data_IF_717286364546
#
_entry.id   IF_717286364546
#
_cell.length_a   1.000
_cell.length_b   1.000
_cell.length_c   1.000
_cell.angle_alpha   90.00
_cell.angle_beta   90.00
_cell.angle_gamma   90.00
#
_symmetry.space_group_name_H-M   'P 1'
#
loop_
_entity.id
_entity.type
_entity.pdbx_description
1 polymer ?
#
# COMPACT_ATOMS: atom_id res chain seq x y z
N UNK A 1 -20.03 3.21 13.14
CA UNK A 1 -18.91 3.37 13.81
C UNK A 1 -19.12 4.51 14.93
N UNK A 2 -19.21 4.78 16.24
CA UNK A 2 -19.23 5.26 17.08
C UNK A 2 -18.45 7.15 17.44
N UNK A 3 -18.62 8.19 17.24
CA UNK A 3 -17.50 8.98 16.66
C UNK A 3 -16.57 9.32 18.06
N UNK A 4 -16.62 8.17 19.14
CA UNK A 4 -15.31 8.21 20.00
C UNK A 4 -14.50 7.27 19.57
N UNK A 5 -14.82 6.22 18.93
CA UNK A 5 -13.80 5.29 18.02
C UNK A 5 -13.38 5.52 16.57
N UNK A 6 -14.16 7.07 15.78
CA UNK A 6 -13.42 7.87 15.30
C UNK A 6 -12.36 8.79 15.70
N UNK A 7 -12.48 9.07 16.35
CA UNK A 7 -11.56 10.34 17.15
C UNK A 7 -10.07 9.59 17.90
N UNK A 8 -10.64 8.13 18.02
CA UNK A 8 -9.54 7.78 18.52
C UNK A 8 -8.33 6.67 17.63
N UNK A 9 -8.78 6.45 16.11
CA UNK A 9 -8.75 6.09 15.02
C UNK A 9 -7.75 7.82 14.73
N UNK A 10 -8.07 8.75 14.38
CA UNK A 10 -8.04 9.47 13.93
C UNK A 10 -6.58 10.25 14.79
N UNK A 11 -6.58 10.42 16.44
CA UNK A 11 -5.74 10.44 17.04
C UNK A 11 -4.34 9.84 16.68
N UNK A 12 -4.99 8.22 16.82
CA UNK A 12 -3.40 7.40 16.50
C UNK A 12 -2.94 7.39 15.21
N UNK A 13 -3.95 8.09 14.20
CA UNK A 13 -3.22 8.32 12.71
C UNK A 13 -2.34 9.97 13.17
N UNK A 14 -2.92 10.52 13.26
CA UNK A 14 -1.95 11.86 13.47
C UNK A 14 -1.01 11.87 14.58
N UNK A 15 -0.83 11.09 15.38
CA UNK A 15 0.44 10.20 16.53
C UNK A 15 1.93 9.88 15.39
N UNK A 16 0.93 9.02 13.93
CA UNK A 16 2.10 8.05 13.00
C UNK A 16 2.23 8.93 12.28
N UNK A 17 1.42 9.76 11.78
CA UNK A 17 2.04 10.69 10.29
C UNK A 17 3.47 10.80 10.09
N UNK A 18 4.40 10.84 11.09
CA UNK A 18 5.58 10.54 10.22
C UNK A 18 6.44 9.55 9.84
N UNK A 19 5.78 8.18 10.74
CA UNK A 19 5.95 6.58 9.94
C UNK A 19 5.09 6.50 8.56
N UNK A 20 4.00 6.98 8.88
CA UNK A 20 3.39 7.30 7.18
C UNK A 20 3.56 8.02 6.56
N UNK A 21 4.51 8.85 6.16
CA UNK A 21 5.85 9.93 5.50
C UNK A 21 6.82 9.05 4.97
N UNK A 22 7.25 8.08 5.87
CA UNK A 22 8.08 7.61 5.98
C UNK A 22 7.92 6.26 5.09
N UNK A 23 6.95 5.73 5.20
CA UNK A 23 6.40 4.06 4.32
C UNK A 23 6.49 4.93 2.91
N UNK A 24 5.40 5.76 2.94
CA UNK A 24 5.19 6.40 1.61
C UNK A 24 6.78 7.24 0.80
N UNK A 25 8.05 7.73 1.76
CA UNK A 25 8.96 7.95 0.77
C UNK A 25 9.43 6.49 0.36
N UNK A 26 9.24 5.70 1.34
CA UNK A 26 10.52 3.98 0.55
C UNK A 26 9.46 3.47 -0.63
N UNK A 27 8.23 3.63 -0.44
CA UNK A 27 7.58 2.99 -1.85
C UNK A 27 7.95 4.01 -2.86
N UNK A 28 7.70 5.33 -2.86
CA UNK A 28 8.08 6.51 -3.88
C UNK A 28 9.36 6.06 -4.56
N UNK A 29 10.61 6.05 -4.00
CA UNK A 29 11.86 5.73 -4.09
C UNK A 29 12.13 4.03 -4.80
N UNK A 30 11.06 3.27 -4.84
CA UNK A 30 11.50 2.11 -5.80
C UNK A 30 10.80 2.49 -7.02
N UNK A 31 10.76 2.62 -8.35
CA UNK A 31 10.94 2.95 -9.16
C UNK A 31 9.99 1.61 -9.80
N UNK A 32 8.52 1.70 -10.30
CA UNK A 32 8.12 0.66 -10.81
C UNK A 32 7.23 1.10 -11.62
N UNK A 33 7.66 1.31 -12.71
CA UNK A 33 7.05 1.27 -14.09
C UNK A 33 6.29 0.17 -14.51
N UNK A 34 5.30 0.08 -14.82
CA UNK A 34 3.92 -1.02 -15.42
C UNK A 34 4.83 -1.85 -16.59
N UNK A 35 6.16 -1.17 -17.67
CA UNK A 35 6.93 -2.05 -18.51
C UNK A 35 7.95 -2.47 -17.82
N UNK A 36 8.27 -2.86 -16.70
CA UNK A 36 9.63 -3.58 -16.10
C UNK A 36 9.02 -4.04 -15.09
N UNK A 37 8.70 -5.18 -15.56
CA UNK A 37 7.76 -6.41 -14.08
C UNK A 37 9.04 -6.62 -13.05
N UNK A 38 10.23 -6.73 -13.04
CA UNK A 38 11.17 -7.20 -12.19
C UNK A 38 10.95 -5.48 -11.07
N UNK A 39 11.28 -5.08 -11.89
CA UNK A 39 11.23 -3.44 -10.89
C UNK A 39 9.92 -3.41 -10.00
N UNK A 40 9.36 -4.21 -9.86
CA UNK A 40 7.77 -4.51 -9.24
C UNK A 40 7.81 -5.47 -7.88
N UNK A 41 8.80 -5.93 -8.21
CA UNK A 41 8.77 -7.33 -7.00
C UNK A 41 9.33 -7.08 -5.57
N UNK A 42 10.39 -5.73 -5.43
CA UNK A 42 10.77 -5.24 -4.46
C UNK A 42 9.37 -4.95 -3.18
N UNK A 43 8.92 -3.55 -4.31
CA UNK A 43 7.48 -3.16 -3.80
C UNK A 43 6.37 -4.16 -3.16
N UNK A 44 6.09 -5.38 -4.04
CA UNK A 44 5.36 -6.13 -3.65
C UNK A 44 5.92 -7.26 -1.94
N UNK A 45 7.17 -7.58 -1.92
CA UNK A 45 7.78 -7.85 -1.11
C UNK A 45 8.00 -7.27 0.16
N UNK A 46 8.07 -5.55 0.06
CA UNK A 46 7.92 -4.89 1.37
C UNK A 46 6.45 -4.75 2.13
N UNK A 47 5.57 -4.59 0.90
CA UNK A 47 4.31 -4.67 1.22
C UNK A 47 4.07 -5.74 2.00
N UNK A 48 4.39 -6.84 1.30
CA UNK A 48 4.04 -8.32 2.22
C UNK A 48 4.46 -8.50 3.38
N UNK A 49 6.13 -8.47 3.51
CA UNK A 49 6.46 -8.12 4.84
C UNK A 49 5.72 -7.29 5.72
N UNK A 50 5.33 -5.85 5.42
CA UNK A 50 4.29 -5.05 6.29
C UNK A 50 3.20 -5.37 6.76
N UNK A 51 2.17 -5.97 5.99
CA UNK A 51 1.26 -6.86 6.16
C UNK A 51 1.41 -8.09 7.22
N UNK A 52 2.24 -8.87 6.59
CA UNK A 52 2.46 -10.14 7.82
C UNK A 52 2.97 -9.82 8.96
N UNK A 53 3.20 -8.32 9.60
CA UNK A 53 3.54 -7.56 11.04
C UNK A 53 1.74 -7.43 11.87
N UNK A 54 1.25 -7.21 10.84
CA UNK A 54 -0.25 -6.81 11.09
C UNK A 54 -1.19 -8.30 10.94
N UNK A 55 -0.58 -9.42 11.12
CA UNK A 55 -1.08 -10.79 11.34
C UNK A 55 -1.94 -11.06 9.99
N UNK A 56 -1.42 -10.54 8.76
CA UNK A 56 -1.86 -10.85 7.60
C UNK A 56 -1.19 -12.49 6.91
N UNK A 57 -1.75 -13.19 6.35
CA UNK A 57 -1.62 -14.41 5.61
C UNK A 57 -0.99 -13.63 4.21
N UNK A 58 0.07 -13.35 3.46
CA UNK A 58 0.15 -12.53 1.89
C UNK A 58 1.25 -13.96 1.32
N UNK A 59 0.39 -13.57 -0.05
CA UNK A 59 0.85 -14.89 -1.19
C UNK A 59 0.75 -13.96 -2.15
N UNK A 60 2.67 -13.70 -2.92
CA UNK A 60 2.64 -13.19 -4.15
C UNK A 60 2.68 -14.35 -5.00
N UNK A 61 1.93 -13.65 -6.02
CA UNK A 61 1.45 -14.78 -6.81
C UNK A 61 2.03 -13.81 -8.45
N UNK A 62 2.86 -14.43 -9.15
CA UNK A 62 3.66 -14.13 -9.81
C UNK A 62 3.27 -13.44 -11.45
N UNK A 63 3.32 -12.85 -12.07
CA UNK A 63 3.18 -12.17 -13.62
C UNK A 63 3.65 -13.13 -14.61
N UNK A 64 3.74 -13.59 -15.70
CA UNK A 64 4.04 -13.42 -16.57
C UNK A 64 5.22 -12.44 -17.48
N UNK A 65 4.16 -11.40 -17.48
CA UNK A 65 4.07 -9.82 -18.33
C UNK A 65 4.52 -9.24 -17.44
N UNK A 66 4.36 -9.05 -16.04
CA UNK A 66 4.15 -8.13 -14.74
C UNK A 66 4.48 -8.18 -13.12
N UNK A 67 4.58 -7.59 -12.52
CA UNK A 67 5.37 -7.89 -11.38
C UNK A 67 4.43 -9.51 -10.58
N UNK A 68 2.91 -8.95 -11.27
CA UNK A 68 2.35 -10.18 -10.46
C UNK A 68 1.65 -9.03 -9.70
N UNK A 69 0.57 -10.00 -8.62
CA UNK A 69 -0.22 -9.32 -7.64
C UNK A 69 0.19 -10.02 -6.00
N UNK A 70 -0.22 -9.14 -5.01
CA UNK A 70 0.34 -9.51 -3.62
C UNK A 70 -1.42 -9.71 -3.26
N UNK A 71 -1.88 -10.89 -2.70
CA UNK A 71 -2.95 -11.00 -1.81
C UNK A 71 -2.96 -11.05 -0.50
N UNK A 72 -3.51 -10.44 0.11
CA UNK A 72 -3.27 -10.92 1.65
C UNK A 72 -4.58 -10.84 2.75
N UNK A 73 -4.65 -12.12 3.45
CA UNK A 73 -5.65 -11.83 4.29
C UNK A 73 -5.10 -12.11 5.83
N UNK A 74 -6.20 -11.50 6.63
CA UNK A 74 -6.37 -11.27 8.28
C UNK A 74 -5.95 -12.87 8.52
N UNK A 75 -5.32 -13.15 9.84
CA UNK A 75 -5.52 -14.18 10.50
C UNK A 75 -6.61 -14.65 10.88
N UNK A 76 -7.88 -13.64 11.51
CA UNK A 76 -8.79 -13.44 11.98
C UNK A 76 -9.67 -12.91 11.10
N UNK A 77 -10.88 -14.03 10.44
CA UNK A 77 -11.67 -13.63 9.53
C UNK A 77 -13.18 -13.90 10.23
N UNK A 78 -14.25 -13.38 9.46
CA UNK A 78 -15.31 -13.13 9.39
C UNK A 78 -16.21 -13.43 8.36
N UNK A 79 -17.46 -13.87 8.45
CA UNK A 79 -18.03 -14.53 6.87
C UNK A 79 -17.97 -13.35 5.69
N UNK A 80 -18.52 -12.11 5.94
CA UNK A 80 -18.53 -11.35 5.21
C UNK A 80 -17.04 -10.64 4.43
N UNK A 81 -16.68 -10.73 3.64
CA UNK A 81 -15.26 -9.94 3.47
C UNK A 81 -15.71 -8.48 2.47
N UNK A 82 -14.46 -7.36 2.65
CA UNK A 82 -14.38 -6.12 2.01
C UNK A 82 -12.79 -6.32 1.29
N UNK A 83 -12.95 -6.01 0.01
CA UNK A 83 -11.59 -5.79 -0.63
C UNK A 83 -10.87 -4.86 -0.58
N UNK A 84 -10.21 -4.48 -0.16
CA UNK A 84 -8.80 -3.30 -0.20
C UNK A 84 -8.18 -3.53 -1.47
N UNK A 85 -8.08 -2.68 -2.07
CA UNK A 85 -8.13 -2.63 -3.84
C UNK A 85 -6.51 -1.34 -4.11
N UNK A 86 -5.76 -2.12 -4.52
CA UNK A 86 -4.75 -1.09 -4.99
C UNK A 86 -3.92 -1.62 -5.96
N UNK A 87 -2.99 -1.05 -6.36
CA UNK A 87 -1.65 -0.90 -7.48
C UNK A 87 -0.40 -0.63 -7.17
N UNK A 88 0.24 -0.58 -7.55
CA UNK A 88 1.75 -0.80 -7.23
C UNK A 88 2.72 0.01 -8.64
N UNK A 89 2.56 -0.64 -9.92
CA UNK A 89 3.18 0.30 -10.98
C UNK A 89 2.80 1.52 -10.96
N UNK A 90 3.57 2.27 -11.79
CA UNK A 90 3.64 3.81 -11.88
C UNK A 90 3.35 3.42 -13.73
N UNK A 91 3.15 5.07 -14.15
CA UNK A 91 3.38 5.49 -15.35
C UNK A 91 4.99 5.71 -15.60
N UNK A 92 5.50 6.17 -14.75
CA UNK A 92 6.80 6.56 -14.57
C UNK A 92 8.03 5.79 -15.12
N UNK A 93 8.87 5.91 -16.36
CA UNK A 93 10.18 5.43 -16.02
C UNK A 93 10.96 5.22 -15.11
N UNK A 94 11.72 4.45 -15.33
CA UNK A 94 13.18 3.82 -14.25
C UNK A 94 13.82 5.47 -14.80
N UNK A 95 14.67 5.81 -13.88
CA UNK A 95 15.38 7.09 -13.45
C UNK A 95 15.05 8.20 -13.22
N UNK A 96 13.23 8.01 -13.28
CA UNK A 96 12.58 9.58 -13.08
C UNK A 96 13.09 9.83 -11.72
N UNK A 97 13.57 9.39 -10.62
CA UNK A 97 13.76 9.86 -9.90
C UNK A 97 15.09 10.98 -9.53
N UNK A 98 15.52 10.69 -10.58
CA UNK A 98 17.16 11.19 -10.93
C UNK A 98 16.69 12.89 -11.26
N UNK A 99 15.28 13.41 -11.76
CA UNK A 99 15.18 14.66 -12.68
C UNK A 99 13.34 14.80 -11.41
N UNK A 100 13.50 14.24 -10.96
CA UNK A 100 11.78 14.51 -10.02
C UNK A 100 12.31 14.34 -8.71
N UNK A 101 13.07 13.86 -8.27
CA UNK A 101 13.18 13.49 -6.50
C UNK A 101 12.19 13.63 -5.66
N UNK A 102 11.98 12.51 -4.82
CA UNK A 102 11.42 12.74 -3.43
C UNK A 102 11.86 14.23 -2.72
N UNK A 103 11.07 14.88 -2.19
CA UNK A 103 10.85 16.24 -1.63
C UNK A 103 9.81 16.75 -0.79
N UNK A 104 10.32 17.12 0.11
CA UNK A 104 9.44 17.29 1.62
C UNK A 104 8.88 19.18 1.68
N UNK A 105 8.31 19.57 0.83
CA UNK A 105 8.13 21.48 1.02
C UNK A 105 6.53 21.98 1.48
N UNK A 106 6.69 22.50 2.87
CA UNK A 106 4.99 23.22 2.47
C UNK A 106 3.96 22.61 3.20
N UNK A 107 4.62 21.16 3.53
CA UNK A 107 3.58 20.61 4.48
C UNK A 107 3.58 19.19 3.52
N UNK A 108 4.03 19.36 2.18
CA UNK A 108 3.67 18.25 1.05
C UNK A 108 4.37 17.23 0.75
N UNK A 109 4.81 16.25 0.55
CA UNK A 109 5.18 15.04 0.04
C UNK A 109 5.42 15.33 -2.02
N UNK A 110 6.21 15.19 -2.73
CA UNK A 110 6.32 15.54 -4.24
C UNK A 110 7.19 14.09 -4.54
N UNK A 111 7.27 13.36 -5.23
CA UNK A 111 7.72 12.57 -5.94
C UNK A 111 6.62 11.66 -7.35
N UNK A 112 7.46 10.94 -8.25
CA UNK A 112 6.63 9.93 -9.01
C UNK A 112 5.91 8.67 -8.64
N UNK A 113 4.57 8.86 -8.62
CA UNK A 113 3.44 8.02 -8.13
C UNK A 113 3.46 8.06 -6.80
N UNK A 114 3.58 9.19 -6.60
CA UNK A 114 3.21 9.56 -4.78
C UNK A 114 2.00 9.60 -4.53
N UNK A 115 0.92 9.96 -5.37
CA UNK A 115 -0.67 10.72 -5.35
C UNK A 115 -1.38 9.32 -6.18
N UNK A 116 -0.62 8.65 -6.63
CA UNK A 116 -1.04 7.47 -8.07
C UNK A 116 -0.05 6.07 -8.09
N UNK A 117 0.12 5.56 -7.33
CA UNK A 117 -0.96 5.64 -5.91
C UNK A 117 -0.06 4.92 -4.27
N UNK A 118 0.98 5.31 -4.81
CA UNK A 118 2.15 4.53 -3.33
C UNK A 118 1.41 5.39 -2.01
N UNK A 119 0.64 6.69 -1.99
CA UNK A 119 0.32 6.93 -0.64
C UNK A 119 -1.22 6.27 -0.41
N UNK A 120 -1.84 5.64 -1.28
CA UNK A 120 -2.95 5.17 -0.88
C UNK A 120 -2.46 3.63 -0.69
N UNK A 121 -1.70 3.51 -1.01
CA UNK A 121 -1.27 1.79 -0.41
C UNK A 121 -0.54 2.11 0.92
N UNK A 122 0.18 3.37 1.25
CA UNK A 122 0.56 3.76 2.60
C UNK A 122 -0.38 3.87 3.42
N UNK A 123 -1.33 4.65 2.97
CA UNK A 123 -2.70 4.98 3.80
C UNK A 123 -3.72 3.67 4.32
N UNK A 124 -4.08 2.74 3.32
CA UNK A 124 -4.45 1.47 3.40
C UNK A 124 -4.09 0.26 4.76
N UNK A 125 -2.51 0.62 4.84
CA UNK A 125 -1.57 -0.33 5.69
C UNK A 125 -1.75 0.62 7.18
N UNK A 126 -1.64 1.51 6.88
CA UNK A 126 -1.97 2.60 8.02
C UNK A 126 -3.82 2.44 9.12
N UNK A 127 -4.25 2.31 7.88
CA UNK A 127 -5.98 2.34 8.49
C UNK A 127 -5.45 0.40 9.08
N UNK A 128 -4.97 -0.15 8.54
CA UNK A 128 -5.16 -1.61 9.20
C UNK A 128 -4.28 -1.58 10.50
N UNK A 129 -3.07 -0.78 10.46
CA UNK A 129 -2.23 -0.66 12.01
C UNK A 129 -2.96 0.00 13.45
N UNK A 130 -4.09 0.98 12.62
CA UNK A 130 -4.74 1.87 13.51
C UNK A 130 -5.79 0.91 14.44
N UNK A 131 -6.20 -0.02 12.82
CA UNK A 131 -7.13 -1.10 13.92
C UNK A 131 -6.55 -2.10 14.70
N UNK A 132 -5.24 -2.52 14.49
CA UNK A 132 -4.76 -3.37 15.09
C UNK A 132 -4.25 -2.77 16.47
N UNK A 133 -3.76 -1.80 16.48
CA UNK A 133 -3.00 -0.92 17.76
C UNK A 133 -4.06 -0.67 18.58
N UNK A 134 -5.72 -0.55 18.30
CA UNK A 134 -6.43 -0.21 18.97
C UNK A 134 -7.78 -1.02 18.84
N UNK A 135 -7.18 -2.46 19.16
CA UNK A 135 -7.42 -3.71 19.13
C UNK A 135 -9.36 -3.44 18.70
N UNK A 136 -9.38 -3.08 17.57
CA UNK A 136 -10.84 -2.37 17.18
C UNK A 136 -11.00 -3.96 15.72
N UNK A 137 -11.65 -4.81 15.84
CA UNK A 137 -12.39 -5.74 15.09
C UNK A 137 -13.21 -5.09 13.98
N UNK A 138 -13.24 -5.09 12.61
CA UNK A 138 -13.79 -4.93 11.89
C UNK A 138 -14.79 -5.77 11.64
N UNK A 139 -16.40 -5.51 11.28
CA UNK A 139 -17.37 -6.24 11.22
C UNK A 139 -17.11 -7.34 9.58
N UNK A 140 -16.15 -6.62 8.93
CA UNK A 140 -15.84 -7.68 8.17
C UNK A 140 -14.60 -7.69 7.66
N UNK A 141 -13.98 -8.77 7.05
CA UNK A 141 -12.67 -9.38 6.70
C UNK A 141 -12.13 -8.54 5.57
N UNK A 142 -11.02 -7.26 6.07
CA UNK A 142 -10.30 -7.10 5.17
C UNK A 142 -9.30 -7.47 4.58
N UNK A 143 -9.82 -7.97 2.71
CA UNK A 143 -9.13 -8.76 2.19
C UNK A 143 -7.83 -7.55 1.38
N UNK A 144 -6.65 -7.63 1.36
CA UNK A 144 -5.68 -6.77 0.44
C UNK A 144 -5.28 -7.98 -0.92
N UNK A 145 -5.49 -6.70 -1.90
CA UNK A 145 -5.18 -6.87 -3.57
C UNK A 145 -4.81 -6.18 -4.25
N UNK A 146 -3.48 -6.12 -4.43
CA UNK A 146 -2.06 -5.13 -4.88
C UNK A 146 -1.95 -5.71 -6.23
N UNK A 147 -1.96 -5.24 -7.75
CA UNK A 147 -1.86 -5.34 -8.58
C UNK A 147 -1.13 -4.72 -8.57
N UNK A 148 0.20 -5.03 -9.96
CA UNK A 148 1.05 -4.06 -10.95
C UNK A 148 1.17 -4.13 -11.83
N UNK A 149 0.29 -3.80 -12.84
CA UNK A 149 -0.20 -3.68 -14.20
C UNK A 149 -1.47 -3.00 -13.95
N UNK A 150 -2.27 -2.00 -13.35
CA UNK A 150 -3.26 -0.94 -13.60
C UNK A 150 -3.14 -0.32 -14.69
N UNK A 151 -2.27 0.24 -15.17
CA UNK A 151 -1.94 1.74 -15.76
C UNK A 151 -2.08 1.03 -17.37
N UNK A 152 -1.53 -0.01 -17.40
CA UNK A 152 -1.90 -0.65 -18.55
C UNK A 152 -2.87 -1.74 -18.80
N UNK A 153 -4.35 -1.55 -17.74
CA UNK A 153 -5.36 -2.08 -18.11
C UNK A 153 -5.82 -3.52 -17.32
N UNK A 154 -4.72 -3.81 -16.11
CA UNK A 154 -4.68 -4.79 -15.30
C UNK A 154 -5.14 -5.97 -16.16
N UNK A 155 -4.63 -6.02 -17.03
CA UNK A 155 -4.85 -7.43 -18.42
C UNK A 155 -4.22 -9.07 -17.63
N UNK A 156 -3.72 -9.03 -16.18
CA UNK A 156 -2.45 -10.21 -16.29
C UNK A 156 -3.46 -10.57 -14.56
N UNK A 157 -3.19 -9.42 -13.54
CA UNK A 157 -3.61 -9.26 -12.40
C UNK A 157 -5.40 -9.64 -12.18
#
# INVERSE_FOLDING_TARGET
>A
MSAAVTRRILHWLEGHQSELEELIGRLVSMETPSTVAQSQRPILRLLARTLTALDFRCRILPGKRTGGHLIAYPERRRPRLQLLLGHCDTVWPLGTLETMPLRRRDGRMYGPGIYDMKAGLAQMVFALRALKALDLTPQVTPVVLINSDEEIGSRES
#
